data_IF_615219858967
#
_entry.id   IF_615219858967
#
_cell.length_a   1.000
_cell.length_b   1.000
_cell.length_c   1.000
_cell.angle_alpha   90.00
_cell.angle_beta   90.00
_cell.angle_gamma   90.00
#
_symmetry.space_group_name_H-M   'P 1'
#
loop_
_entity.id
_entity.type
_entity.pdbx_description
1 polymer ?
#
# COMPACT_ATOMS: atom_id res chain seq x y z
N UNK A 1 -8.63 8.13 -2.80
CA UNK A 1 -8.21 7.44 -3.26
C UNK A 1 -7.24 6.51 -3.07
N UNK A 2 -7.00 5.40 -3.09
CA UNK A 2 -6.01 4.56 -3.00
C UNK A 2 -5.03 4.32 -4.59
N UNK A 3 -3.96 4.86 -4.69
CA UNK A 3 -3.04 4.61 -5.80
C UNK A 3 -1.58 3.51 -5.35
N UNK A 4 -1.33 2.74 -6.38
CA UNK A 4 -0.14 2.20 -6.50
C UNK A 4 -0.42 0.94 -5.44
N UNK A 5 -1.53 -0.22 -5.44
CA UNK A 5 -1.14 -1.47 -4.93
C UNK A 5 -0.25 -2.12 -5.26
N UNK A 6 0.08 -3.27 -4.33
CA UNK A 6 1.51 -3.61 -4.06
C UNK A 6 1.23 -4.73 -5.12
N UNK A 7 1.97 -5.22 -5.90
CA UNK A 7 1.28 -5.89 -7.14
C UNK A 7 1.52 -7.34 -6.48
N UNK A 8 0.24 -8.51 -7.07
CA UNK A 8 -0.27 -9.49 -6.55
C UNK A 8 -0.93 -9.70 -5.13
N UNK A 9 -1.16 -8.17 -4.47
CA UNK A 9 -2.41 -8.37 -2.79
C UNK A 9 -3.29 -7.70 -3.33
N UNK A 10 -3.84 -7.78 -4.56
CA UNK A 10 -4.74 -7.03 -4.51
C UNK A 10 -6.32 -8.22 -5.32
N UNK A 11 -7.05 -8.62 -3.74
CA UNK A 11 -8.32 -9.60 -4.27
C UNK A 11 -9.57 -8.48 -4.24
N UNK A 12 -10.40 -8.58 -5.17
CA UNK A 12 -11.38 -8.07 -5.53
C UNK A 12 -12.74 -9.28 -5.11
N UNK A 13 -14.15 -8.28 -4.50
CA UNK A 13 -14.98 -9.48 -3.94
C UNK A 13 -16.37 -9.03 -4.49
N UNK A 14 -17.62 -9.67 -4.75
CA UNK A 14 -19.02 -9.19 -5.52
C UNK A 14 -19.63 -9.87 -4.62
N UNK A 15 -20.30 -9.25 -3.79
CA UNK A 15 -20.85 -9.85 -2.58
C UNK A 15 -20.47 -10.57 -1.90
N UNK A 16 -19.07 -10.24 -1.19
CA UNK A 16 -18.31 -11.20 -0.62
C UNK A 16 -17.65 -12.27 -1.14
N UNK A 17 -17.71 -12.34 -2.44
CA UNK A 17 -17.42 -13.94 -3.07
C UNK A 17 -16.41 -13.55 -3.97
N UNK A 18 -14.73 -14.16 -4.14
CA UNK A 18 -13.88 -13.66 -4.52
C UNK A 18 -13.79 -13.71 -6.53
N UNK A 19 -13.62 -12.61 -6.47
CA UNK A 19 -13.79 -12.93 -8.35
C UNK A 19 -12.00 -12.80 -9.10
N UNK A 20 -12.01 -13.48 -9.68
CA UNK A 20 -10.79 -13.24 -10.53
C UNK A 20 -10.89 -12.96 -12.46
N UNK A 21 -11.92 -12.48 -12.89
CA UNK A 21 -11.64 -11.90 -14.09
C UNK A 21 -12.16 -10.88 -13.89
N UNK A 22 -10.78 -9.82 -13.24
CA UNK A 22 -10.31 -8.22 -13.96
C UNK A 22 -9.16 -8.02 -13.81
N UNK A 23 -8.80 -7.30 -14.36
CA UNK A 23 -7.42 -6.56 -14.68
C UNK A 23 -6.85 -5.50 -13.34
N UNK A 24 -5.93 -5.08 -13.12
CA UNK A 24 -5.63 -3.59 -12.20
C UNK A 24 -4.63 -3.32 -12.93
N UNK A 25 -4.38 -1.88 -12.57
CA UNK A 25 -3.35 -0.75 -13.52
C UNK A 25 -2.20 -0.83 -12.40
N UNK A 26 -1.36 -1.36 -11.44
CA UNK A 26 -0.84 -1.22 -10.37
C UNK A 26 0.17 0.47 -10.42
N UNK A 27 -0.31 0.84 -11.51
CA UNK A 27 0.29 2.76 -11.28
C UNK A 27 -0.60 3.63 -10.89
N UNK A 28 -2.31 3.34 -11.36
CA UNK A 28 -3.17 4.43 -10.94
C UNK A 28 -3.79 3.72 -9.92
N UNK A 29 -4.07 2.43 -9.41
CA UNK A 29 -5.03 1.77 -8.67
C UNK A 29 -6.35 1.66 -9.53
N UNK A 30 -6.34 1.59 -10.65
CA UNK A 30 -7.66 1.17 -11.43
C UNK A 30 -7.77 -0.34 -11.90
N UNK A 31 -9.39 -0.66 -11.17
CA UNK A 31 -9.77 -1.99 -11.28
C UNK A 31 -10.60 -2.31 -12.42
N UNK A 32 -10.37 -2.92 -13.59
CA UNK A 32 -10.99 -3.23 -14.88
C UNK A 32 -11.51 -4.36 -14.66
N UNK A 33 -13.31 -4.93 -14.60
CA UNK A 33 -13.27 -5.92 -14.94
C UNK A 33 -13.82 -6.31 -16.27
N UNK A 34 -13.44 -7.75 -16.32
CA UNK A 34 -13.70 -8.48 -18.02
C UNK A 34 -15.09 -8.23 -18.27
N UNK A 35 -16.31 -8.95 -17.34
CA UNK A 35 -17.61 -9.05 -16.94
C UNK A 35 -17.83 -7.77 -16.51
N UNK A 36 -19.23 -6.77 -16.77
CA UNK A 36 -19.61 -6.01 -15.57
C UNK A 36 -20.36 -6.86 -14.91
N UNK A 37 -20.25 -6.26 -13.83
CA UNK A 37 -20.85 -7.03 -12.61
C UNK A 37 -22.84 -6.89 -12.68
N UNK A 38 -23.17 -7.74 -11.90
CA UNK A 38 -24.57 -7.51 -11.61
C UNK A 38 -24.83 -6.33 -10.71
N UNK A 39 -25.93 -5.98 -11.38
CA UNK A 39 -26.42 -4.78 -10.95
C UNK A 39 -26.91 -4.92 -9.14
N UNK A 40 -26.54 -3.65 -8.69
CA UNK A 40 -26.45 -3.70 -7.13
C UNK A 40 -25.48 -4.62 -6.11
N UNK A 41 -24.67 -5.36 -7.06
CA UNK A 41 -23.70 -5.86 -6.18
C UNK A 41 -22.87 -5.05 -5.22
N UNK A 42 -22.75 -5.15 -4.16
CA UNK A 42 -21.44 -4.56 -3.52
C UNK A 42 -20.42 -5.16 -4.41
N UNK A 43 -19.32 -4.30 -4.09
CA UNK A 43 -18.33 -4.40 -4.25
C UNK A 43 -17.32 -3.92 -3.31
N UNK A 44 -16.13 -5.03 -3.02
CA UNK A 44 -15.14 -4.71 -2.25
C UNK A 44 -13.80 -5.22 -2.71
N UNK A 45 -12.45 -4.33 -2.35
CA UNK A 45 -11.54 -4.95 -2.35
C UNK A 45 -10.34 -4.84 -1.03
N UNK A 46 -9.42 -6.22 -1.17
CA UNK A 46 -8.50 -6.51 0.01
C UNK A 46 -7.12 -5.81 -1.00
N UNK A 47 -6.06 -4.86 -0.86
CA UNK A 47 -4.63 -4.86 -0.95
C UNK A 47 -4.03 -4.09 -0.21
N UNK A 48 -2.51 -4.64 -0.17
CA UNK A 48 -1.60 -4.00 0.50
C UNK A 48 -1.02 -2.48 -0.28
N UNK A 49 -0.62 -1.77 0.49
CA UNK A 49 -0.47 -0.38 -0.50
C UNK A 49 1.24 0.59 -0.01
N UNK A 50 1.79 1.00 -0.09
CA UNK A 50 2.62 2.15 -0.07
C UNK A 50 2.15 3.41 0.73
N UNK A 51 2.51 3.70 1.99
CA UNK A 51 2.07 5.37 1.89
C UNK A 51 3.70 5.89 2.22
N UNK A 52 3.60 7.10 1.19
CA UNK A 52 5.33 7.84 1.16
C UNK A 52 5.40 8.63 2.21
N UNK A 53 6.32 8.58 3.21
CA UNK A 53 6.99 9.53 3.96
C UNK A 53 8.35 9.62 4.08
N UNK A 54 8.21 10.78 4.73
CA UNK A 54 9.41 11.04 4.96
C UNK A 54 9.72 11.63 6.30
N UNK A 55 10.98 11.71 6.38
CA UNK A 55 12.26 11.81 8.05
C UNK A 55 11.43 13.08 8.62
N UNK A 56 10.93 13.15 9.59
CA UNK A 56 10.30 13.98 10.57
C UNK A 56 11.59 15.31 11.11
N UNK A 57 12.79 14.87 10.79
CA UNK A 57 13.84 15.46 11.58
C UNK A 57 15.08 15.69 10.23
N UNK A 58 15.60 16.54 10.42
CA UNK A 58 16.82 16.75 9.18
C UNK A 58 18.49 16.40 9.68
N UNK A 59 18.29 15.66 10.98
CA UNK A 59 19.20 14.85 11.42
C UNK A 59 18.74 13.62 11.74
N UNK A 60 19.53 12.36 11.33
CA UNK A 60 19.58 10.85 11.65
C UNK A 60 20.92 10.37 12.76
N UNK A 61 20.53 10.54 14.13
CA UNK A 61 21.86 10.73 15.24
C UNK A 61 22.17 8.95 15.37
N UNK A 62 23.47 8.75 15.00
CA UNK A 62 23.51 7.49 15.34
C UNK A 62 24.48 7.10 16.80
N UNK A 63 24.40 5.99 17.39
CA UNK A 63 24.73 5.97 18.62
C UNK A 63 26.01 4.40 18.38
N UNK A 64 27.22 4.99 18.68
CA UNK A 64 27.65 3.40 18.99
C UNK A 64 27.37 3.23 20.22
N UNK A 65 27.45 1.78 20.30
CA UNK A 65 27.19 1.30 21.18
C UNK A 65 28.24 -0.37 22.32
N UNK A 66 29.01 -0.03 20.88
CA UNK A 66 30.45 -1.19 21.11
C UNK A 66 31.30 -1.16 19.94
N UNK A 67 32.45 -1.40 19.69
CA UNK A 67 33.50 -1.37 19.00
C UNK A 67 32.73 -2.20 17.58
N UNK A 68 32.20 -1.62 16.40
CA UNK A 68 32.12 -2.01 15.22
C UNK A 68 29.99 -2.05 15.31
N UNK A 69 29.89 -1.54 16.44
CA UNK A 69 28.07 -1.98 17.18
C UNK A 69 27.84 -0.32 16.72
N UNK A 70 26.65 -0.24 16.01
CA UNK A 70 26.01 1.21 15.85
C UNK A 70 24.66 1.11 15.94
N UNK A 71 23.82 1.62 16.85
CA UNK A 71 22.25 1.94 16.57
C UNK A 71 21.66 2.85 16.26
N UNK A 72 20.84 3.26 15.61
CA UNK A 72 19.83 3.99 15.72
C UNK A 72 18.82 4.12 16.67
N UNK A 73 18.92 4.95 17.51
CA UNK A 73 17.70 4.60 18.72
C UNK A 73 16.11 5.00 18.40
N UNK A 74 16.25 6.13 17.21
CA UNK A 74 14.26 6.73 16.69
C UNK A 74 14.92 7.25 15.87
N UNK A 75 13.98 6.64 14.09
CA UNK A 75 13.91 7.00 13.24
C UNK A 75 12.31 7.48 12.79
N UNK A 76 12.27 8.79 13.23
CA UNK A 76 10.52 9.20 13.53
C UNK A 76 10.64 9.94 11.71
N UNK A 77 9.02 9.28 11.43
CA UNK A 77 8.53 9.35 10.09
C UNK A 77 7.37 9.99 10.17
N UNK A 78 7.07 11.28 8.69
CA UNK A 78 5.50 11.18 9.33
C UNK A 78 5.35 11.48 7.43
N UNK A 79 3.93 10.93 7.18
CA UNK A 79 3.37 10.72 5.73
C UNK A 79 3.31 11.68 5.05
N UNK A 80 3.61 12.00 3.99
CA UNK A 80 3.58 12.97 2.81
C UNK A 80 2.09 12.45 2.35
N UNK A 81 1.02 13.54 1.83
CA UNK A 81 0.15 13.59 1.59
C UNK A 81 0.47 13.96 -0.24
N UNK A 82 0.10 13.61 -1.24
CA UNK A 82 0.14 14.07 -2.45
C UNK A 82 -1.62 14.04 -3.60
#
# INVERSE_FOLDING_TARGET
MIKKPVHGTVKIYLNGKEESEYSVNYSTGEITFMKPPVKDVIITASFEFDVPVRFDTDYLNASIDDYGSNSWNNIPLVEVKF
#
